data_IF_964985939594
#
_entry.id   IF_964985939594
#
_cell.length_a   1.000
_cell.length_b   1.000
_cell.length_c   1.000
_cell.angle_alpha   90.00
_cell.angle_beta   90.00
_cell.angle_gamma   90.00
#
_symmetry.space_group_name_H-M   'P 1'
#
loop_
_entity.id
_entity.type
_entity.pdbx_description
1 polymer ?
#
# COMPACT_ATOMS: atom_id res chain seq x y z
N UNK A 1 3.72 14.78 -1.20
CA UNK A 1 2.39 13.83 -0.94
C UNK A 1 3.01 12.76 0.35
N UNK A 2 2.86 13.42 1.20
CA UNK A 2 3.98 12.16 1.76
C UNK A 2 2.74 11.88 3.19
N UNK A 3 1.39 11.94 3.23
CA UNK A 3 0.43 11.42 4.46
C UNK A 3 0.40 10.04 4.63
N UNK A 4 0.55 9.02 3.54
CA UNK A 4 0.47 8.06 3.99
C UNK A 4 1.81 7.32 4.40
N UNK A 5 2.69 7.63 3.97
CA UNK A 5 4.13 7.26 4.59
C UNK A 5 4.18 7.52 6.12
N UNK A 6 3.67 8.95 6.76
CA UNK A 6 4.07 8.96 7.73
C UNK A 6 3.06 8.69 8.97
N UNK A 7 1.64 8.13 8.49
CA UNK A 7 1.02 7.16 9.11
C UNK A 7 1.20 5.81 9.42
N UNK A 8 1.70 5.45 8.39
CA UNK A 8 2.57 3.45 8.11
C UNK A 8 3.76 4.01 8.93
N UNK A 9 4.46 4.57 9.08
CA UNK A 9 5.74 4.90 10.12
C UNK A 9 5.46 5.05 11.08
N UNK A 10 4.41 6.09 11.59
CA UNK A 10 3.74 6.39 12.89
C UNK A 10 2.88 4.98 13.37
N UNK A 11 2.24 4.14 12.76
CA UNK A 11 1.51 3.20 13.44
C UNK A 11 2.31 1.73 13.95
N UNK A 12 3.80 1.62 12.91
CA UNK A 12 4.40 0.62 13.15
C UNK A 12 4.66 0.26 14.78
N UNK A 13 5.59 1.70 15.07
CA UNK A 13 6.18 1.34 16.51
C UNK A 13 5.28 0.95 17.38
N UNK A 14 3.84 1.49 17.88
CA UNK A 14 2.80 1.11 18.61
C UNK A 14 2.47 -0.71 18.55
N UNK A 15 2.84 -0.67 17.22
CA UNK A 15 2.39 -2.42 16.92
C UNK A 15 0.77 -2.31 16.48
N UNK A 16 0.23 -1.16 15.69
CA UNK A 16 -1.10 -1.06 15.17
C UNK A 16 -1.08 -1.31 13.84
N UNK A 17 0.12 -1.84 13.08
CA UNK A 17 0.25 -2.70 11.78
C UNK A 17 1.16 -3.43 12.11
N UNK A 18 1.01 -4.93 11.17
CA UNK A 18 2.38 -5.72 10.99
C UNK A 18 3.43 -5.76 10.32
N UNK A 19 4.76 -6.02 10.39
CA UNK A 19 5.58 -5.37 9.36
C UNK A 19 5.68 -6.01 8.17
N UNK A 20 4.67 -6.88 7.57
CA UNK A 20 4.82 -7.14 6.49
C UNK A 20 3.74 -6.11 5.83
N UNK A 21 2.55 -5.82 6.46
CA UNK A 21 1.80 -4.71 5.97
C UNK A 21 2.34 -3.08 5.48
N UNK A 22 3.23 -3.10 6.62
CA UNK A 22 4.40 -1.86 6.03
C UNK A 22 4.65 -1.97 5.19
N UNK A 23 5.60 -3.07 5.09
CA UNK A 23 6.60 -3.10 4.31
C UNK A 23 6.10 -2.66 2.48
N UNK A 24 5.04 -3.86 2.03
CA UNK A 24 3.82 -4.06 1.63
C UNK A 24 3.24 -3.01 0.87
N UNK A 25 2.92 -2.16 2.08
CA UNK A 25 2.16 -0.86 1.66
C UNK A 25 2.94 0.23 0.90
N UNK A 26 4.37 0.21 1.02
CA UNK A 26 5.49 1.11 0.28
C UNK A 26 5.14 0.66 -1.03
N UNK A 27 5.06 -0.47 -1.20
CA UNK A 27 4.66 -0.96 -2.95
C UNK A 27 3.47 -0.71 -3.54
N UNK A 28 2.47 -0.46 -2.49
CA UNK A 28 1.22 0.27 -3.07
C UNK A 28 1.09 1.27 -3.32
N UNK A 29 1.79 1.91 -2.61
CA UNK A 29 1.94 3.06 -2.47
C UNK A 29 2.92 4.14 -4.00
N UNK A 30 3.64 2.83 -4.28
CA UNK A 30 3.59 3.27 -5.67
C UNK A 30 3.38 2.76 -6.88
N UNK A 31 2.56 1.72 -6.99
CA UNK A 31 1.48 1.37 -8.07
C UNK A 31 0.29 2.13 -8.01
N UNK A 32 -0.04 2.80 -6.45
CA UNK A 32 -1.18 3.70 -7.03
C UNK A 32 -0.66 5.30 -8.48
N UNK A 33 0.21 5.30 -8.73
CA UNK A 33 0.98 6.31 -9.30
C UNK A 33 0.50 5.49 -10.92
N UNK A 34 0.06 4.21 -11.31
CA UNK A 34 -0.08 3.91 -12.19
C UNK A 34 -1.27 4.11 -12.93
N UNK A 35 -2.16 4.91 -12.35
CA UNK A 35 -3.42 6.09 -12.78
C UNK A 35 -2.98 6.70 -13.69
N UNK A 36 -1.80 7.11 -13.75
CA UNK A 36 -0.83 8.30 -14.81
C UNK A 36 -0.43 7.32 -15.91
N UNK A 37 -0.60 7.43 -17.10
CA UNK A 37 -0.29 6.59 -18.32
C UNK A 37 1.53 6.58 -18.23
N UNK A 38 1.65 8.09 -18.23
CA UNK A 38 3.38 8.62 -18.16
C UNK A 38 4.00 7.27 -17.41
N UNK A 39 3.45 7.07 -16.03
CA UNK A 39 3.85 6.48 -15.39
C UNK A 39 4.48 4.74 -15.33
N UNK A 40 2.95 4.91 -15.78
CA UNK A 40 2.61 3.04 -16.61
C UNK A 40 4.41 2.72 -17.84
N UNK A 41 4.22 3.89 -18.86
CA UNK A 41 5.53 3.41 -19.35
C UNK A 41 6.70 3.79 -19.09
N UNK A 42 7.14 4.93 -18.09
CA UNK A 42 8.06 5.07 -17.46
C UNK A 42 8.42 3.75 -16.89
N UNK A 43 7.60 3.03 -16.14
CA UNK A 43 7.72 1.45 -15.75
C UNK A 43 7.83 0.53 -16.07
N UNK A 44 7.07 0.64 -17.88
CA UNK A 44 6.76 -0.54 -18.81
C UNK A 44 6.03 -1.19 -17.63
N UNK A 45 5.24 -1.27 -17.15
CA UNK A 45 3.66 -1.71 -16.38
C UNK A 45 2.62 -1.60 -16.67
N UNK A 46 1.93 -1.80 -16.77
CA UNK A 46 0.43 -2.00 -17.10
C UNK A 46 -0.37 -2.98 -15.85
N UNK A 47 -0.87 -2.32 -15.15
CA UNK A 47 -1.41 -2.76 -13.90
C UNK A 47 -3.05 -3.47 -14.72
N UNK A 48 -2.88 -4.80 -14.82
CA UNK A 48 -4.30 -5.51 -14.48
C UNK A 48 -5.09 -6.04 -13.66
N UNK A 49 -5.75 -6.56 -13.52
CA UNK A 49 -7.12 -7.02 -12.72
C UNK A 49 -6.41 -7.65 -11.20
N UNK A 50 -5.05 -8.34 -11.26
CA UNK A 50 -4.32 -9.32 -10.52
C UNK A 50 -3.67 -8.34 -10.05
N UNK A 51 -3.14 -7.73 -10.58
CA UNK A 51 -2.07 -6.29 -9.64
C UNK A 51 -2.90 -5.71 -9.23
N UNK A 52 -4.32 -5.35 -9.66
CA UNK A 52 -5.02 -4.03 -8.53
C UNK A 52 -5.54 -5.39 -7.19
N UNK A 53 -5.87 -6.56 -7.71
CA UNK A 53 -6.17 -7.39 -6.42
C UNK A 53 -4.86 -8.05 -5.49
N UNK A 54 -3.56 -8.13 -5.88
CA UNK A 54 -2.58 -8.05 -4.71
C UNK A 54 -2.41 -6.59 -4.22
N UNK A 55 -2.45 -5.38 -4.64
CA UNK A 55 -2.57 -4.15 -3.66
C UNK A 55 -3.83 -3.99 -2.60
N UNK A 56 -4.80 -4.49 -3.86
CA UNK A 56 -6.27 -4.51 -2.41
C UNK A 56 -6.43 -5.10 -1.23
N UNK A 57 -5.17 -6.79 -1.56
CA UNK A 57 -4.95 -7.56 -0.25
C UNK A 57 -4.49 -7.26 0.86
N UNK A 58 -3.04 -6.00 0.34
CA UNK A 58 -2.77 -5.51 1.57
C UNK A 58 -3.27 -4.49 1.62
N UNK A 59 -3.90 -3.67 1.45
CA UNK A 59 -5.14 -2.69 1.91
C UNK A 59 -6.12 -3.25 2.74
N UNK A 60 -6.47 -4.75 2.50
CA UNK A 60 -7.20 -5.62 3.48
C UNK A 60 -6.69 -5.60 4.67
N UNK A 61 -5.37 -6.24 4.64
CA UNK A 61 -4.95 -6.82 5.87
C UNK A 61 -4.35 -5.37 6.85
N UNK A 62 -3.92 -4.24 5.48
CA UNK A 62 -3.37 -2.90 7.03
C UNK A 62 -5.50 -2.91 7.31
N UNK A 63 -6.34 -2.63 7.09
CA UNK A 63 -7.35 -2.42 7.71
C UNK A 63 -7.92 -3.33 8.80
N UNK A 64 -7.59 -4.45 8.20
CA UNK A 64 -7.80 -5.68 9.72
C UNK A 64 -7.24 -5.33 11.04
N UNK A 65 -5.32 -4.80 10.79
CA UNK A 65 -4.83 -5.01 11.42
C UNK A 65 -5.33 -3.63 12.75
N UNK A 66 -6.00 -2.67 12.00
CA UNK A 66 -6.60 -1.26 12.78
C UNK A 66 -7.92 -1.69 12.99
N UNK A 67 -8.51 -2.60 13.52
CA UNK A 67 -9.87 -3.12 13.11
C UNK A 67 -9.23 -3.95 14.74
N UNK A 68 -8.38 -4.37 14.41
CA UNK A 68 -8.15 -5.85 15.57
C UNK A 68 -7.63 -4.80 17.03
N UNK A 69 -7.39 -3.42 16.96
CA UNK A 69 -6.73 -2.68 18.43
C UNK A 69 -8.04 -2.16 18.66
N UNK A 70 -9.03 -2.18 18.28
CA UNK A 70 -10.30 -1.59 18.70
C UNK A 70 -10.80 -2.46 19.99
#
# INVERSE_FOLDING_TARGET
MALIALLLDTARPPGWIQMDVHDFMAIVREYRNFVHLRKQRERGVVPDRDTVGMCWGTLLALLNDLETIR
#
